data_IF_908448652255
#
_entry.id   IF_908448652255
#
_cell.length_a   1.000
_cell.length_b   1.000
_cell.length_c   1.000
_cell.angle_alpha   90.00
_cell.angle_beta   90.00
_cell.angle_gamma   90.00
#
_symmetry.space_group_name_H-M   'P 1'
#
loop_
_entity.id
_entity.type
_entity.pdbx_description
1 polymer ?
#
# COMPACT_ATOMS: atom_id res chain seq x y z
N UNK A 1 -23.51 27.69 -21.04
CA UNK A 1 -23.57 26.50 -20.21
C UNK A 1 -22.59 25.71 -20.12
N UNK A 2 -21.55 25.79 -19.24
CA UNK A 2 -20.59 25.00 -19.64
C UNK A 2 -20.31 23.57 -18.56
N UNK A 3 -20.57 22.71 -19.28
CA UNK A 3 -20.67 21.30 -18.68
C UNK A 3 -19.15 21.23 -18.18
N UNK A 4 -19.16 20.84 -16.83
CA UNK A 4 -18.21 20.39 -16.18
C UNK A 4 -18.57 18.67 -15.92
N UNK A 5 -17.78 18.21 -17.21
CA UNK A 5 -17.44 16.69 -17.20
C UNK A 5 -16.48 16.18 -15.96
N UNK A 6 -17.49 16.03 -15.06
CA UNK A 6 -16.82 15.26 -13.99
C UNK A 6 -16.40 13.92 -14.54
N UNK A 7 -15.12 13.46 -15.10
CA UNK A 7 -14.63 12.46 -15.14
C UNK A 7 -14.77 11.46 -14.02
N UNK A 8 -15.41 10.73 -13.46
CA UNK A 8 -15.19 9.54 -13.01
C UNK A 8 -14.10 8.80 -13.40
N UNK A 9 -12.99 8.35 -13.32
CA UNK A 9 -12.35 7.68 -14.19
C UNK A 9 -12.63 6.34 -14.20
N UNK A 10 -12.98 5.46 -15.18
CA UNK A 10 -13.26 4.18 -14.77
C UNK A 10 -11.88 3.72 -14.95
N UNK A 11 -12.10 2.08 -14.27
CA UNK A 11 -10.97 1.49 -14.18
C UNK A 11 -10.05 0.86 -15.76
N UNK A 12 -11.11 1.31 -16.68
CA UNK A 12 -11.03 0.81 -17.96
C UNK A 12 -9.86 2.35 -18.42
N UNK A 13 -10.24 3.36 -18.30
CA UNK A 13 -9.35 5.03 -18.49
C UNK A 13 -8.57 5.07 -17.78
N UNK A 14 -8.21 4.48 -16.75
CA UNK A 14 -6.79 4.39 -15.40
C UNK A 14 -5.98 3.54 -16.36
N UNK A 15 -6.57 2.25 -16.44
CA UNK A 15 -5.51 1.56 -17.11
C UNK A 15 -4.51 1.92 -18.63
N UNK A 16 -5.90 2.04 -19.39
CA UNK A 16 -5.17 2.66 -20.25
C UNK A 16 -4.19 3.64 -21.00
N UNK A 17 -4.65 4.88 -19.93
CA UNK A 17 -3.44 5.95 -19.47
C UNK A 17 -2.32 5.57 -18.70
N UNK A 18 -2.63 4.39 -17.63
CA UNK A 18 -1.35 4.12 -16.62
C UNK A 18 -0.49 3.41 -17.03
N UNK A 19 -1.08 2.42 -17.54
CA UNK A 19 -0.22 1.14 -18.01
C UNK A 19 -1.13 0.38 -19.32
N UNK A 20 -0.76 1.04 -20.41
CA UNK A 20 -1.23 0.95 -21.87
C UNK A 20 -0.89 -0.63 -22.19
N UNK A 21 -2.03 -1.22 -23.05
CA UNK A 21 -2.29 -2.61 -23.08
C UNK A 21 -2.15 -3.65 -21.85
N UNK A 22 -2.26 -3.01 -20.44
CA UNK A 22 -2.10 -4.16 -19.75
C UNK A 22 -3.53 -4.88 -19.53
N UNK A 23 -4.54 -3.88 -19.39
CA UNK A 23 -5.74 -4.18 -19.36
C UNK A 23 -6.46 -5.51 -20.26
N UNK A 24 -6.25 -5.09 -21.59
CA UNK A 24 -6.46 -6.25 -22.62
C UNK A 24 -5.75 -7.62 -22.52
N UNK A 25 -4.47 -7.62 -21.89
CA UNK A 25 -3.72 -8.61 -21.29
C UNK A 25 -4.55 -9.65 -20.19
N UNK A 26 -5.12 -8.88 -19.15
CA UNK A 26 -5.73 -8.81 -17.92
C UNK A 26 -7.11 -9.77 -18.98
N UNK A 27 -7.91 -9.07 -19.36
CA UNK A 27 -8.98 -9.74 -20.12
C UNK A 27 -8.98 -10.90 -20.66
N UNK A 28 -7.77 -10.94 -21.62
CA UNK A 28 -7.48 -12.40 -21.96
C UNK A 28 -7.09 -13.38 -21.63
N UNK A 29 -6.76 -13.01 -20.20
CA UNK A 29 -7.05 -13.81 -19.40
C UNK A 29 -7.64 -14.40 -18.58
N UNK A 30 -9.01 -13.87 -18.78
CA UNK A 30 -10.27 -14.46 -17.97
C UNK A 30 -10.27 -13.09 -16.39
N UNK A 31 -9.76 -11.85 -16.45
CA UNK A 31 -9.72 -11.43 -15.38
C UNK A 31 -10.88 -9.82 -15.75
N UNK A 32 -11.94 -10.04 -15.41
CA UNK A 32 -12.87 -9.17 -15.20
C UNK A 32 -12.69 -7.57 -14.84
N UNK A 33 -13.25 -6.66 -15.68
CA UNK A 33 -13.12 -5.17 -14.83
C UNK A 33 -13.48 -5.37 -13.60
N UNK A 34 -14.93 -6.08 -13.51
CA UNK A 34 -15.47 -5.76 -12.01
C UNK A 34 -14.58 -6.43 -10.74
N UNK A 35 -13.75 -7.31 -11.29
CA UNK A 35 -12.42 -7.50 -10.14
C UNK A 35 -11.93 -6.49 -9.50
N UNK A 36 -11.49 -5.36 -10.81
CA UNK A 36 -10.45 -4.51 -10.08
C UNK A 36 -11.04 -3.29 -9.68
N UNK A 37 -10.59 -3.49 -8.49
CA UNK A 37 -11.05 -1.93 -7.86
C UNK A 37 -9.78 -0.80 -8.39
N UNK A 38 -10.15 0.67 -8.19
CA UNK A 38 -9.43 1.59 -8.70
C UNK A 38 -8.93 2.12 -7.03
N UNK A 39 -7.65 2.39 -6.76
CA UNK A 39 -7.53 3.42 -5.92
C UNK A 39 -6.67 4.41 -6.15
N UNK A 40 -6.49 5.72 -5.24
CA UNK A 40 -5.95 6.90 -5.43
C UNK A 40 -6.54 7.49 -6.78
N UNK A 41 -7.80 7.25 -7.22
CA UNK A 41 -8.67 8.07 -8.02
C UNK A 41 -9.47 9.39 -6.89
N UNK A 42 -9.21 10.57 -7.16
CA UNK A 42 -9.69 11.72 -5.62
C UNK A 42 -11.30 11.05 -5.93
N UNK A 43 -11.78 10.20 -4.72
CA UNK A 43 -12.69 10.07 -4.38
C UNK A 43 -13.38 11.15 -3.64
N UNK A 44 -14.19 12.04 -4.45
CA UNK A 44 -15.26 12.96 -3.72
C UNK A 44 -15.33 12.80 -2.23
N UNK A 45 -15.23 13.34 -1.38
CA UNK A 45 -15.15 13.15 0.20
C UNK A 45 -17.10 13.05 0.02
N UNK A 46 -17.39 12.08 -0.12
CA UNK A 46 -18.82 12.12 0.70
C UNK A 46 -18.68 10.40 1.08
N UNK A 47 -18.56 10.25 2.46
CA UNK A 47 -18.97 9.61 3.66
C UNK A 47 -18.09 9.19 4.54
N UNK A 48 -17.59 10.56 5.55
CA UNK A 48 -17.49 9.96 6.56
C UNK A 48 -16.97 11.99 7.28
N UNK A 49 -17.94 12.49 7.38
CA UNK A 49 -17.40 14.11 8.09
C UNK A 49 -18.16 12.94 9.46
N UNK A 50 -16.41 12.41 10.37
CA UNK A 50 -16.32 12.62 11.48
C UNK A 50 -14.88 13.69 11.42
N UNK A 51 -14.99 14.21 12.62
CA UNK A 51 -13.56 15.13 13.05
C UNK A 51 -12.45 14.71 13.00
N UNK A 52 -11.81 15.20 12.54
CA UNK A 52 -10.31 15.65 12.66
C UNK A 52 -9.49 15.69 11.37
N UNK A 53 -9.80 16.61 10.47
CA UNK A 53 -8.90 17.59 9.27
C UNK A 53 -7.41 17.49 9.84
N UNK A 54 -6.42 16.59 10.08
CA UNK A 54 -5.09 16.55 9.26
C UNK A 54 -5.37 16.14 8.01
N UNK A 55 -5.38 16.85 6.73
CA UNK A 55 -5.28 16.67 5.97
C UNK A 55 -3.93 15.78 5.42
N UNK A 56 -3.79 14.55 4.64
CA UNK A 56 -2.31 14.30 4.39
C UNK A 56 -1.33 15.22 3.79
N UNK A 57 -1.89 16.18 3.53
CA UNK A 57 -1.00 17.31 3.27
C UNK A 57 0.59 17.53 3.81
N UNK A 58 0.40 17.58 5.16
CA UNK A 58 1.32 17.54 6.23
C UNK A 58 2.37 16.29 5.96
N UNK A 59 1.70 14.96 6.02
CA UNK A 59 2.90 14.22 5.47
C UNK A 59 2.95 14.02 4.33
N UNK A 60 2.86 14.67 3.01
CA UNK A 60 2.93 14.92 2.18
C UNK A 60 4.06 16.03 2.14
N UNK A 61 3.91 17.55 2.36
CA UNK A 61 5.26 17.75 2.24
C UNK A 61 6.37 17.56 3.78
N UNK A 62 5.98 16.73 4.30
CA UNK A 62 7.19 16.21 5.17
C UNK A 62 8.06 15.25 4.34
N UNK A 63 7.46 14.08 3.79
CA UNK A 63 8.28 13.21 2.89
C UNK A 63 8.68 14.16 1.65
N UNK A 64 8.35 15.33 1.01
CA UNK A 64 8.71 15.93 -0.04
C UNK A 64 9.94 16.64 0.53
N UNK A 65 9.84 17.27 1.98
CA UNK A 65 11.60 17.49 2.23
C UNK A 65 12.58 16.77 3.12
N UNK A 66 12.25 15.38 3.12
CA UNK A 66 12.96 14.50 3.36
C UNK A 66 13.41 14.00 2.25
N UNK A 67 12.51 13.66 1.30
CA UNK A 67 12.76 13.21 0.36
C UNK A 67 13.34 14.27 -1.13
N UNK A 68 13.96 15.62 -1.27
CA UNK A 68 13.95 16.67 -2.42
C UNK A 68 14.03 15.54 -3.33
N UNK A 69 12.88 15.79 -4.83
CA UNK A 69 13.20 15.72 -5.87
C UNK A 69 14.41 16.39 -6.32
N UNK A 70 15.25 15.31 -6.27
CA UNK A 70 16.66 15.65 -6.80
C UNK A 70 16.39 16.39 -8.00
N UNK A 71 16.72 17.12 -8.57
CA UNK A 71 16.06 18.32 -9.69
C UNK A 71 16.52 17.30 -10.76
N UNK A 72 15.70 17.24 -11.91
CA UNK A 72 15.62 16.58 -13.15
C UNK A 72 16.86 15.14 -13.42
N UNK A 73 16.89 14.57 -12.26
CA UNK A 73 18.01 13.28 -12.71
C UNK A 73 17.96 12.81 -13.82
N UNK A 74 17.71 12.67 -15.06
CA UNK A 74 17.40 12.14 -15.92
C UNK A 74 17.94 10.96 -16.26
N UNK A 75 18.37 9.99 -14.72
CA UNK A 75 18.83 8.41 -14.99
C UNK A 75 17.91 7.75 -14.36
N UNK A 76 16.61 7.05 -15.03
CA UNK A 76 16.13 5.91 -14.66
C UNK A 76 14.68 5.73 -14.24
N UNK A 77 14.41 6.69 -14.03
CA UNK A 77 12.41 5.96 -13.73
C UNK A 77 11.81 7.04 -14.72
N UNK A 78 12.23 7.86 -15.95
CA UNK A 78 11.02 8.41 -16.64
C UNK A 78 12.19 8.22 -18.13
N UNK A 79 12.98 7.58 -18.41
CA UNK A 79 13.19 7.55 -19.76
C UNK A 79 12.05 7.47 -20.36
N UNK A 80 11.97 8.65 -21.22
CA UNK A 80 11.03 8.47 -22.22
C UNK A 80 10.72 7.49 -23.18
N UNK A 81 9.44 6.98 -23.03
CA UNK A 81 8.93 5.89 -23.60
C UNK A 81 9.31 6.60 -24.95
N UNK A 82 9.81 6.77 -25.66
CA UNK A 82 9.95 7.34 -27.28
C UNK A 82 8.80 5.97 -27.52
N UNK A 83 7.51 7.11 -27.65
CA UNK A 83 6.53 6.89 -28.92
C UNK A 83 6.63 5.28 -29.58
N UNK A 84 6.44 4.26 -29.49
CA UNK A 84 6.95 3.05 -29.96
C UNK A 84 7.54 1.91 -29.44
N UNK A 85 8.01 1.38 -27.97
CA UNK A 85 8.37 0.48 -27.44
C UNK A 85 7.00 -0.45 -26.48
N UNK A 86 6.93 -1.57 -27.04
CA UNK A 86 5.76 -1.75 -26.03
C UNK A 86 6.43 -1.93 -24.46
N UNK A 87 5.88 -1.84 -23.47
CA UNK A 87 6.14 -1.99 -22.36
C UNK A 87 5.93 -3.33 -21.25
N UNK A 88 7.08 -4.12 -21.48
CA UNK A 88 7.29 -5.03 -20.81
C UNK A 88 6.89 -6.09 -19.85
N UNK A 89 5.73 -6.39 -19.58
CA UNK A 89 4.73 -7.07 -18.04
C UNK A 89 5.30 -8.28 -17.51
N UNK A 90 5.60 -7.90 -16.66
CA UNK A 90 6.06 -9.55 -15.80
C UNK A 90 4.58 -9.76 -14.91
N UNK A 91 3.70 -10.40 -15.58
CA UNK A 91 2.58 -10.69 -15.49
C UNK A 91 2.29 -12.24 -14.61
N UNK A 92 3.48 -13.08 -14.65
CA UNK A 92 3.15 -14.25 -13.75
C UNK A 92 3.04 -13.79 -12.09
N UNK A 93 3.98 -13.23 -11.31
CA UNK A 93 3.26 -12.62 -9.79
C UNK A 93 2.11 -12.22 -9.53
N UNK A 94 1.41 -11.33 -10.49
CA UNK A 94 0.01 -10.49 -10.58
C UNK A 94 -0.62 -11.70 -10.83
N UNK A 95 -0.29 -12.47 -11.69
CA UNK A 95 -1.84 -13.73 -11.85
C UNK A 95 -1.81 -14.66 -10.64
N UNK A 96 -0.61 -15.00 -10.21
CA UNK A 96 -0.88 -15.27 -9.21
C UNK A 96 -1.25 -15.22 -7.82
N UNK A 97 -1.11 -14.02 -7.67
CA UNK A 97 -1.74 -12.95 -6.50
C UNK A 97 -2.98 -13.08 -6.97
N UNK A 98 -3.84 -12.31 -8.20
CA UNK A 98 -5.25 -12.23 -8.53
C UNK A 98 -5.28 -14.15 -8.64
N UNK A 99 -4.85 -14.95 -8.67
CA UNK A 99 -5.01 -16.55 -8.45
C UNK A 99 -5.75 -17.36 -7.15
N UNK A 100 -4.93 -16.49 -5.94
CA UNK A 100 -4.75 -16.61 -4.53
C UNK A 100 -5.95 -15.97 -4.23
N UNK A 101 -6.18 -14.84 -4.68
CA UNK A 101 -6.74 -13.87 -3.67
C UNK A 101 -8.24 -14.63 -4.78
N UNK A 102 -8.64 -14.90 -5.48
CA UNK A 102 -10.06 -16.01 -5.89
C UNK A 102 -9.80 -16.86 -5.06
N UNK A 103 -8.75 -17.81 -4.89
CA UNK A 103 -8.99 -19.29 -4.25
C UNK A 103 -9.55 -18.67 -2.92
N UNK A 104 -8.93 -17.76 -2.34
CA UNK A 104 -9.19 -16.98 -0.87
C UNK A 104 -10.70 -16.97 -0.50
N UNK A 105 -11.02 -16.16 -1.71
CA UNK A 105 -12.27 -15.51 -1.28
C UNK A 105 -13.77 -16.66 -1.72
N UNK A 106 -13.34 -17.86 -2.17
CA UNK A 106 -13.89 -19.17 -2.48
C UNK A 106 -14.20 -19.50 -0.94
N UNK A 107 -12.93 -19.45 -0.27
CA UNK A 107 -12.99 -20.03 0.97
C UNK A 107 -13.27 -19.12 2.03
N UNK A 108 -14.50 -18.33 1.88
CA UNK A 108 -15.03 -17.00 2.47
C UNK A 108 -13.80 -15.86 3.39
N UNK A 109 -13.09 -15.83 2.52
CA UNK A 109 -12.00 -15.13 3.48
C UNK A 109 -11.91 -13.84 2.51
N UNK A 110 -11.82 -12.71 3.03
CA UNK A 110 -12.26 -11.05 2.34
C UNK A 110 -10.85 -10.62 1.90
N UNK A 111 -10.84 -11.00 0.53
CA UNK A 111 -9.70 -10.07 0.10
C UNK A 111 -9.99 -9.16 -1.20
N UNK A 112 -9.33 -8.24 -1.21
CA UNK A 112 -9.68 -7.27 -2.20
C UNK A 112 -8.61 -6.58 -2.61
N UNK A 113 -8.89 -6.08 -3.95
CA UNK A 113 -7.57 -5.65 -4.66
C UNK A 113 -7.88 -5.17 -6.03
N UNK A 114 -6.90 -4.20 -6.68
CA UNK A 114 -7.34 -3.03 -7.54
C UNK A 114 -5.93 -2.36 -7.91
N UNK A 115 -5.89 -1.68 -9.14
CA UNK A 115 -5.10 -0.81 -9.48
C UNK A 115 -4.77 0.54 -8.89
N UNK A 116 -3.82 0.86 -8.47
CA UNK A 116 -3.54 2.53 -7.90
C UNK A 116 -2.82 3.62 -8.73
N UNK A 117 -3.19 4.49 -9.19
CA UNK A 117 -3.03 5.52 -10.13
C UNK A 117 -1.35 6.06 -9.49
N UNK A 118 -1.65 6.73 -8.29
CA UNK A 118 -0.33 6.93 -8.02
C UNK A 118 0.77 6.76 -7.98
N UNK A 119 0.60 5.28 -7.78
CA UNK A 119 1.58 4.23 -7.52
C UNK A 119 2.01 3.50 -8.92
N UNK A 120 1.47 3.43 -9.69
CA UNK A 120 1.04 2.51 -10.90
C UNK A 120 1.38 1.45 -10.42
N UNK A 121 0.71 0.29 -9.99
CA UNK A 121 0.93 -0.72 -8.88
C UNK A 121 -0.38 -1.46 -8.61
N UNK A 122 -0.52 -2.50 -8.16
CA UNK A 122 -2.11 -3.04 -7.79
C UNK A 122 -1.43 -3.28 -6.38
N UNK A 123 -2.37 -3.14 -5.94
CA UNK A 123 -2.85 -3.08 -4.60
C UNK A 123 -3.39 -4.23 -3.79
N UNK A 124 -3.37 -5.26 -2.92
CA UNK A 124 -4.27 -6.46 -2.65
C UNK A 124 -3.78 -6.44 -1.24
N UNK A 125 -5.08 -6.80 -0.57
CA UNK A 125 -5.46 -6.50 0.80
C UNK A 125 -5.80 -7.84 1.06
N UNK A 126 -5.12 -8.65 1.79
CA UNK A 126 -5.35 -10.05 2.74
C UNK A 126 -5.46 -9.65 4.08
N UNK A 127 -6.74 -9.36 4.39
CA UNK A 127 -6.98 -8.95 5.75
C UNK A 127 -7.03 -10.13 6.52
N UNK A 128 -7.31 -11.50 6.81
CA UNK A 128 -6.88 -12.62 7.00
C UNK A 128 -5.62 -12.51 7.47
N UNK A 129 -4.95 -12.42 6.26
CA UNK A 129 -3.28 -12.88 6.81
C UNK A 129 -2.73 -11.49 7.06
N UNK A 130 -3.06 -10.48 7.86
CA UNK A 130 -2.48 -9.25 7.98
C UNK A 130 -1.56 -8.88 6.90
N UNK A 131 -1.76 -8.47 6.25
CA UNK A 131 -1.00 -8.21 4.50
C UNK A 131 -1.82 -7.26 3.74
N UNK A 132 -1.13 -6.31 3.35
CA UNK A 132 -1.27 -5.25 2.31
C UNK A 132 -0.21 -5.53 1.78
N UNK A 133 -0.32 -6.39 0.34
CA UNK A 133 0.60 -6.60 -0.54
C UNK A 133 0.34 -5.59 -1.70
N UNK A 134 1.51 -5.24 -2.49
CA UNK A 134 1.81 -4.00 -3.61
C UNK A 134 2.42 -4.81 -4.71
N UNK A 135 2.27 -4.96 -5.99
CA UNK A 135 2.71 -5.68 -6.74
C UNK A 135 2.88 -4.43 -8.49
N UNK A 136 3.79 -4.52 -8.66
CA UNK A 136 4.34 -3.61 -9.57
C UNK A 136 4.46 -4.45 -11.30
N UNK A 137 3.13 -4.53 -12.19
CA UNK A 137 3.32 -5.42 -13.45
C UNK A 137 4.68 -5.56 -14.11
N UNK A 138 5.52 -4.60 -14.19
CA UNK A 138 6.59 -3.86 -14.67
C UNK A 138 7.80 -5.34 -14.11
N UNK A 139 9.07 -5.75 -15.51
CA UNK A 139 9.88 -6.15 -15.33
C UNK A 139 11.10 -5.81 -14.54
N UNK A 140 11.53 -6.23 -13.75
CA UNK A 140 12.94 -5.88 -13.04
C UNK A 140 12.45 -5.49 -11.15
N UNK A 141 11.05 -5.56 -11.26
CA UNK A 141 10.53 -5.15 -10.02
C UNK A 141 10.06 -6.06 -9.18
N UNK A 142 9.77 -5.92 -7.62
CA UNK A 142 9.45 -7.00 -6.43
C UNK A 142 7.89 -6.48 -6.66
N UNK A 143 7.56 -7.75 -5.39
CA UNK A 143 6.12 -7.70 -4.60
C UNK A 143 6.56 -7.37 -3.26
N UNK A 144 6.11 -6.37 -2.67
CA UNK A 144 6.11 -5.56 -1.06
C UNK A 144 5.33 -6.42 -0.23
N UNK A 145 5.66 -6.40 0.91
CA UNK A 145 4.46 -6.73 1.82
C UNK A 145 4.92 -5.95 2.68
N UNK A 146 3.44 -5.45 3.40
CA UNK A 146 2.96 -4.42 4.48
C UNK A 146 2.20 -5.13 5.59
N UNK A 147 2.56 -4.49 6.38
CA UNK A 147 1.18 -5.47 7.65
C UNK A 147 0.17 -4.58 7.80
N UNK A 148 -0.86 -5.01 8.19
CA UNK A 148 -2.28 -5.01 8.56
C UNK A 148 -2.29 -4.61 10.10
N UNK A 149 -2.52 -3.24 10.57
CA UNK A 149 -2.73 -2.98 12.23
C UNK A 149 -4.15 -2.95 12.08
N UNK A 150 -4.83 -3.78 12.85
CA UNK A 150 -6.12 -4.32 12.54
C UNK A 150 -6.84 -3.13 13.25
N UNK A 151 -6.75 -1.96 14.44
CA UNK A 151 -6.78 -0.98 14.71
C UNK A 151 -6.98 0.29 14.30
N UNK A 152 -6.38 -0.17 12.86
CA UNK A 152 -6.74 0.93 11.89
C UNK A 152 -7.33 0.73 11.08
N UNK A 153 -8.68 1.44 10.31
CA UNK A 153 -9.34 1.26 9.24
C UNK A 153 -8.45 1.37 7.76
N UNK A 154 -8.31 0.40 7.03
CA UNK A 154 -7.88 -0.22 6.36
C UNK A 154 -7.58 1.02 4.90
N UNK A 155 -8.55 2.00 4.61
CA UNK A 155 -8.19 2.87 3.73
C UNK A 155 -7.38 4.01 4.45
N UNK A 156 -7.43 4.22 5.29
CA UNK A 156 -6.67 5.01 5.93
C UNK A 156 -5.18 4.98 5.60
N UNK A 157 -4.89 3.30 5.95
CA UNK A 157 -3.41 2.38 6.26
C UNK A 157 -3.03 2.45 4.66
N UNK A 158 -3.93 2.39 3.56
CA UNK A 158 -3.54 2.59 2.62
C UNK A 158 -3.22 3.76 1.71
N UNK A 159 -4.03 4.85 2.10
CA UNK A 159 -3.57 6.20 1.85
C UNK A 159 -1.97 6.75 2.47
N UNK A 160 -2.04 5.82 3.68
CA UNK A 160 -0.62 6.74 4.37
C UNK A 160 0.54 5.53 3.74
N UNK A 161 0.35 4.66 3.48
CA UNK A 161 1.29 3.48 1.98
C UNK A 161 1.17 4.60 0.64
N UNK A 162 0.02 4.95 0.25
CA UNK A 162 0.30 5.47 -1.22
C UNK A 162 1.33 7.06 -0.58
N UNK A 163 0.92 7.96 -0.43
CA UNK A 163 1.32 9.01 0.11
C UNK A 163 2.93 8.78 0.20
N UNK A 164 3.19 7.73 1.04
CA UNK A 164 4.55 7.40 1.64
C UNK A 164 5.85 7.12 0.11
N UNK A 165 4.84 6.38 -0.27
CA UNK A 165 5.26 5.40 -1.86
C UNK A 165 5.50 6.45 -3.10
N UNK A 166 4.59 7.38 -2.92
CA UNK A 166 3.86 8.24 -4.25
C UNK A 166 5.48 8.62 -5.01
N UNK A 167 6.18 9.35 -3.89
CA UNK A 167 7.05 10.76 -3.63
C UNK A 167 8.59 10.02 -4.67
N UNK A 168 8.57 10.20 -5.86
CA UNK A 168 10.18 9.18 -6.45
C UNK A 168 11.73 9.69 -6.17
N UNK A 169 11.29 10.67 -4.67
CA UNK A 169 12.78 10.13 -3.55
C UNK A 169 12.49 9.53 -2.99
N UNK A 170 11.14 8.85 -2.60
CA UNK A 170 11.13 8.34 -1.28
C UNK A 170 10.72 6.94 -1.20
N UNK A 171 10.29 6.45 -2.40
CA UNK A 171 9.34 5.44 -2.49
C UNK A 171 9.72 4.16 -2.30
N UNK A 172 10.95 3.53 -3.27
CA UNK A 172 11.50 2.58 -3.33
C UNK A 172 12.93 2.36 -2.30
N UNK A 173 13.98 2.97 -2.55
CA UNK A 173 15.32 2.93 -2.15
C UNK A 173 14.92 2.89 -0.85
N UNK A 174 14.39 4.65 -0.20
CA UNK A 174 14.40 5.00 1.18
C UNK A 174 13.77 3.46 2.04
N UNK A 175 12.43 3.02 1.47
CA UNK A 175 11.61 2.35 2.18
C UNK A 175 12.55 1.00 2.23
N UNK A 176 13.42 0.71 0.88
CA UNK A 176 14.02 -0.90 1.14
C UNK A 176 15.53 -0.85 1.79
N UNK A 177 16.47 0.31 2.07
CA UNK A 177 17.24 0.76 2.88
C UNK A 177 16.93 0.59 4.21
N UNK A 178 15.71 0.94 4.59
CA UNK A 178 14.86 1.62 5.74
C UNK A 178 15.89 2.08 6.57
N UNK A 179 16.62 3.11 6.10
CA UNK A 179 17.73 4.09 7.05
C UNK A 179 17.21 4.76 8.13
N UNK A 180 17.21 4.66 8.98
CA UNK A 180 16.90 6.07 10.21
C UNK A 180 17.04 6.91 9.98
N UNK A 181 16.01 7.61 10.50
CA UNK A 181 15.60 9.21 10.12
C UNK A 181 16.02 9.80 11.46
N UNK A 182 17.02 10.84 11.95
CA UNK A 182 17.09 11.05 13.20
C UNK A 182 16.50 12.20 13.44
N UNK A 183 16.20 12.56 14.55
CA UNK A 183 15.63 13.95 15.07
C UNK A 183 16.73 14.97 15.21
N UNK A 184 16.68 15.83 14.72
CA UNK A 184 17.59 16.98 14.80
C UNK A 184 18.79 17.08 13.72
N UNK A 185 18.83 15.68 13.48
CA UNK A 185 19.88 15.54 11.87
C UNK A 185 19.06 15.53 10.68
N UNK A 186 17.96 14.79 10.38
CA UNK A 186 17.40 14.97 8.66
C UNK A 186 16.12 15.10 9.43
N UNK A 187 15.43 14.97 10.78
CA UNK A 187 14.09 15.84 10.97
C UNK A 187 14.55 16.79 11.41
N UNK A 188 12.87 17.98 11.81
CA UNK A 188 12.95 18.79 13.05
C UNK A 188 11.62 18.09 13.91
N UNK A 189 11.49 18.57 15.14
CA UNK A 189 10.72 18.68 16.07
C UNK A 189 9.09 17.94 15.58
N UNK A 190 8.77 19.24 14.63
CA UNK A 190 7.36 19.29 14.18
C UNK A 190 7.48 18.52 12.99
N UNK A 191 8.45 18.25 12.03
CA UNK A 191 8.11 16.93 10.87
C UNK A 191 8.20 15.53 12.03
N UNK A 192 9.32 14.95 12.53
CA UNK A 192 9.34 14.02 13.41
C UNK A 192 7.73 13.81 14.28
N UNK A 193 7.25 14.77 14.56
CA UNK A 193 5.65 14.42 15.37
C UNK A 193 4.76 14.40 14.62
N UNK A 194 5.00 15.17 12.99
CA UNK A 194 3.58 14.83 11.50
C UNK A 194 4.37 12.81 11.74
N UNK A 195 5.60 12.58 11.74
CA UNK A 195 5.52 11.47 11.03
C UNK A 195 5.09 10.11 12.42
N UNK A 196 5.09 10.53 13.49
CA UNK A 196 4.74 9.86 14.40
C UNK A 196 3.34 9.43 14.85
N UNK A 197 2.70 10.60 14.33
CA UNK A 197 1.13 10.92 14.27
C UNK A 197 0.28 9.52 12.96
N UNK A 198 1.84 9.78 11.90
CA UNK A 198 1.12 8.27 11.26
C UNK A 198 1.70 6.93 11.28
N UNK A 199 2.43 7.09 12.45
CA UNK A 199 2.75 5.42 12.81
C UNK A 199 4.33 5.27 12.52
N UNK A 200 5.43 6.37 12.71
CA UNK A 200 6.65 6.21 12.13
C UNK A 200 7.13 6.01 14.02
N UNK A 201 8.35 5.49 14.35
CA UNK A 201 8.61 5.16 15.22
C UNK A 201 9.78 6.02 15.36
N UNK A 202 10.27 7.02 16.32
CA UNK A 202 11.33 7.82 16.26
C UNK A 202 12.14 7.06 16.08
N UNK A 203 12.99 7.94 15.27
CA UNK A 203 14.64 7.67 15.10
C UNK A 203 14.47 5.75 14.21
N UNK A 204 13.73 5.45 13.76
CA UNK A 204 13.69 4.75 13.36
C UNK A 204 13.62 4.73 11.37
N UNK A 205 13.69 3.94 10.18
CA UNK A 205 13.30 4.20 8.80
C UNK A 205 11.89 4.52 9.27
N UNK A 206 11.79 4.69 7.54
CA UNK A 206 10.31 5.20 6.80
C UNK A 206 9.54 3.77 7.50
N UNK A 207 10.00 2.06 7.09
CA UNK A 207 9.67 0.99 7.08
C UNK A 207 8.75 0.94 8.54
N UNK A 208 8.74 1.43 9.26
CA UNK A 208 7.92 1.58 10.60
C UNK A 208 6.07 2.39 10.13
N UNK A 209 6.66 3.37 9.99
CA UNK A 209 5.34 4.40 9.56
C UNK A 209 4.87 3.49 8.67
N UNK A 210 5.02 2.59 7.41
CA UNK A 210 4.36 2.25 6.49
C UNK A 210 3.96 0.26 7.01
N UNK A 211 4.37 0.02 8.02
CA UNK A 211 4.61 -1.47 8.72
C UNK A 211 5.03 -2.62 7.42
N UNK A 212 6.50 -1.98 6.73
CA UNK A 212 6.96 -2.80 5.47
C UNK A 212 7.69 -3.95 6.22
N UNK A 213 7.49 -5.33 5.54
CA UNK A 213 7.17 -6.60 6.28
C UNK A 213 8.91 -7.22 5.57
N UNK A 214 8.67 -7.17 3.92
CA UNK A 214 9.56 -7.74 3.17
C UNK A 214 9.02 -7.35 1.84
N UNK A 215 10.07 -8.39 0.89
CA UNK A 215 9.82 -8.13 -0.73
C UNK A 215 10.24 -9.10 -1.41
N UNK A 216 9.84 -9.65 -2.43
CA UNK A 216 9.94 -10.90 -3.17
C UNK A 216 10.16 -10.18 -4.47
N UNK A 217 11.80 -10.14 -5.02
CA UNK A 217 12.04 -9.89 -6.58
C UNK A 217 11.48 -10.95 -7.40
N UNK A 218 11.20 -10.13 -8.91
CA UNK A 218 11.16 -11.49 -9.85
C UNK A 218 12.46 -11.93 -10.58
N UNK A 219 12.90 -12.29 -10.58
CA UNK A 219 14.56 -12.96 -10.83
C UNK A 219 14.39 -12.86 -12.83
N UNK A 220 14.22 -12.07 -13.77
CA UNK A 220 14.52 -11.74 -15.12
C UNK A 220 15.23 -12.92 -15.85
N UNK A 221 16.04 -13.55 -15.39
CA UNK A 221 17.09 -14.01 -16.03
C UNK A 221 16.95 -15.67 -16.42
N UNK A 222 16.22 -16.47 -15.25
CA UNK A 222 15.86 -17.60 -15.38
C UNK A 222 14.62 -18.39 -15.91
N UNK A 223 13.83 -17.61 -15.43
CA UNK A 223 12.29 -18.36 -15.04
C UNK A 223 11.92 -19.79 -14.20
N UNK A 224 12.84 -20.20 -14.54
CA UNK A 224 13.34 -21.26 -13.77
C UNK A 224 12.92 -21.71 -12.01
N UNK A 225 13.14 -20.25 -11.63
CA UNK A 225 12.79 -20.40 -10.13
C UNK A 225 11.33 -19.36 -9.75
N UNK A 226 10.34 -19.67 -10.96
CA UNK A 226 8.73 -19.57 -10.46
C UNK A 226 8.52 -19.80 -9.30
N UNK A 227 8.68 -21.30 -8.98
CA UNK A 227 8.27 -22.30 -7.92
C UNK A 227 9.06 -21.15 -6.84
N UNK A 228 10.33 -20.45 -7.08
CA UNK A 228 10.86 -19.95 -5.67
C UNK A 228 10.18 -18.47 -5.07
N UNK A 229 9.74 -17.87 -5.77
CA UNK A 229 9.18 -16.83 -5.99
C UNK A 229 7.90 -16.88 -4.96
N UNK A 230 6.88 -17.54 -5.64
CA UNK A 230 5.13 -18.26 -5.42
C UNK A 230 5.55 -19.06 -4.24
N UNK A 231 6.30 -19.70 -3.70
CA UNK A 231 6.59 -20.28 -2.62
C UNK A 231 7.12 -19.14 -1.33
N UNK A 232 7.93 -18.52 -1.53
CA UNK A 232 8.22 -16.81 -0.72
C UNK A 232 6.97 -16.14 -0.60
N UNK A 233 5.97 -16.17 -1.41
CA UNK A 233 4.72 -15.01 -1.35
C UNK A 233 3.81 -15.77 -0.41
N UNK A 234 3.11 -17.37 -0.94
CA UNK A 234 2.83 -17.91 0.29
C UNK A 234 3.15 -18.43 1.56
N UNK A 235 4.56 -18.49 2.07
CA UNK A 235 4.90 -18.04 3.28
C UNK A 235 4.77 -16.95 3.53
N UNK A 236 4.98 -15.61 3.29
CA UNK A 236 4.94 -14.57 3.74
C UNK A 236 3.32 -13.91 4.07
N UNK A 237 2.68 -14.62 3.15
CA UNK A 237 1.04 -14.70 3.70
C UNK A 237 0.55 -15.47 4.52
N UNK A 238 0.97 -16.83 4.82
CA UNK A 238 0.82 -17.69 5.52
C UNK A 238 1.30 -17.56 6.84
N UNK A 239 2.76 -16.61 7.17
CA UNK A 239 3.47 -16.11 8.13
C UNK A 239 2.58 -15.53 8.56
N UNK A 240 1.85 -14.28 8.12
CA UNK A 240 0.87 -13.10 8.84
C UNK A 240 -0.62 -13.67 9.09
N UNK A 241 -1.07 -15.11 8.28
CA UNK A 241 -2.08 -15.70 8.53
C UNK A 241 -1.58 -16.18 10.25
N UNK A 242 -0.48 -16.96 10.18
CA UNK A 242 -0.36 -17.46 11.77
C UNK A 242 -0.12 -16.37 12.90
N UNK A 243 0.53 -15.55 12.89
CA UNK A 243 0.94 -14.36 13.70
C UNK A 243 0.35 -13.60 14.50
N UNK A 244 -1.57 -14.59 13.71
CA UNK A 244 -2.82 -14.19 14.53
C UNK A 244 -2.63 -12.41 14.27
N UNK A 245 -3.77 -11.93 15.50
CA UNK A 245 -4.11 -10.83 15.35
C UNK A 245 -3.10 -9.83 16.53
N UNK A 246 -1.97 -10.44 16.44
CA UNK A 246 -1.07 -10.58 17.47
C UNK A 246 -0.11 -9.18 17.19
N UNK A 247 -0.61 -7.92 16.46
CA UNK A 247 0.07 -6.76 16.47
C UNK A 247 -0.85 -5.71 16.97
N UNK A 248 -1.03 -5.39 18.07
CA UNK A 248 -1.02 -4.36 18.85
C UNK A 248 0.55 -3.65 19.11
N UNK A 249 0.70 -2.96 17.48
CA UNK A 249 2.01 -1.88 17.42
C UNK A 249 0.95 -0.81 18.42
N UNK A 250 1.58 -0.45 19.72
CA UNK A 250 1.96 0.96 20.55
C UNK A 250 1.22 2.00 19.99
N UNK A 251 -0.39 1.96 19.87
CA UNK A 251 -1.33 3.17 19.44
C UNK A 251 -0.33 4.67 19.42
N UNK A 252 -0.28 5.22 19.00
CA UNK A 252 0.17 6.91 19.45
C UNK A 252 -0.76 7.71 20.46
N UNK A 253 0.06 8.00 21.19
CA UNK A 253 -0.94 9.09 21.98
C UNK A 253 -2.10 9.93 21.80
N UNK A 254 -2.36 9.73 20.34
CA UNK A 254 -3.59 10.48 19.90
C UNK A 254 -4.75 9.75 20.01
N UNK A 255 -4.72 8.69 20.37
CA UNK A 255 -6.11 7.82 20.42
C UNK A 255 -6.16 7.42 22.08
N UNK A 256 -5.28 7.57 23.13
CA UNK A 256 -5.18 7.20 24.34
C UNK A 256 -5.79 8.35 25.33
N UNK A 257 -5.99 9.74 24.58
CA UNK A 257 -6.66 11.05 25.06
C UNK A 257 -8.15 10.95 24.63
N UNK A 258 -8.37 9.88 23.45
CA UNK A 258 -9.78 10.32 22.96
C UNK A 258 -10.65 9.08 23.68
N UNK A 259 -9.77 7.45 24.25
CA UNK A 259 -10.25 6.44 25.09
C UNK A 259 -10.75 7.37 26.39
N UNK A 260 -9.91 8.01 26.92
CA UNK A 260 -10.20 8.45 28.69
C UNK A 260 -11.17 9.75 28.26
N UNK A 261 -11.26 10.45 27.14
CA UNK A 261 -12.89 11.33 26.93
C UNK A 261 -13.93 10.74 26.64
N UNK A 262 -14.10 9.39 26.39
CA UNK A 262 -15.05 8.69 26.48
C UNK A 262 -15.63 7.67 27.60
N UNK A 263 -15.17 8.64 29.41
CA UNK A 263 -15.96 7.83 30.06
C UNK A 263 -17.54 7.21 30.21
N UNK A 264 -17.72 6.23 30.76
CA UNK A 264 -18.63 5.28 30.94
C UNK A 264 -19.19 4.32 30.10
N UNK A 265 -18.31 3.26 29.57
CA UNK A 265 -18.74 1.54 29.66
C UNK A 265 -18.21 0.73 30.59
N UNK A 266 -18.82 0.46 31.48
CA UNK A 266 -18.51 -0.75 32.79
C UNK A 266 -18.25 -1.80 31.35
N UNK A 267 -17.16 -2.50 31.18
CA UNK A 267 -16.84 -3.40 31.04
C UNK A 267 -16.92 -4.67 31.89
N UNK A 268 -18.42 -5.03 32.11
CA UNK A 268 -18.35 -6.32 32.84
C UNK A 268 -17.80 -7.94 32.42
N UNK A 269 -16.69 -8.18 32.96
CA UNK A 269 -16.01 -9.17 32.28
C UNK A 269 -16.58 -10.47 32.90
N UNK A 270 -16.99 -11.67 31.72
CA UNK A 270 -17.88 -12.76 32.37
C UNK A 270 -16.35 -13.50 31.63
N UNK A 271 -16.17 -13.98 32.91
CA UNK A 271 -15.41 -15.45 33.16
C UNK A 271 -16.06 -16.21 32.51
N UNK A 272 -15.67 -17.05 31.09
CA UNK A 272 -16.69 -18.42 31.00
C UNK A 272 -15.57 -19.30 31.49
N UNK A 273 -16.22 -20.29 32.54
CA UNK A 273 -15.26 -21.49 33.13
C UNK A 273 -15.06 -22.65 31.71
N UNK A 274 -13.58 -23.37 31.99
CA UNK A 274 -13.22 -23.96 31.36
C UNK A 274 -14.00 -25.53 30.88
N UNK A 275 -14.83 -25.95 29.99
CA UNK A 275 -14.76 -27.28 29.77
C UNK A 275 -14.53 -27.34 28.29
#
# INVERSE_FOLDING_TARGET
>A
MVTNMLCRDSIEKALDEDAPGLLKILLDRGIGVEEIKLYGAEEDNEMIADSTESNFEDLENVIANIFPKRGKCHLLSAARYERGEKSIYCLSCLISLIEQSRYLRFRDCPVEWGWCRDLQSFIFIFRSHNRIVLERPEYGYATYFFEVVQSRPIEWQIRRLVVAMKLSGCGRTALIENRPLLVGTDLTEGEAHVLEGYGWLRNTGLGTMVNYRDRVVHDRWTEKSVSDWRSKIGKLLMVGYAEGQSITTLGPKKILDMLEATGDAEFEVKLEDPY
#
